data_IF_279051616303
#
_entry.id   IF_279051616303
#
_cell.length_a   1.000
_cell.length_b   1.000
_cell.length_c   1.000
_cell.angle_alpha   90.00
_cell.angle_beta   90.00
_cell.angle_gamma   90.00
#
_symmetry.space_group_name_H-M   'P 1'
#
loop_
_entity.id
_entity.type
_entity.pdbx_description
1 polymer ?
#
# COMPACT_ATOMS: atom_id res chain seq x y z
N UNK A 1 -22.50 10.85 51.19
CA UNK A 1 -21.31 10.43 52.39
C UNK A 1 -20.11 10.08 51.10
N UNK A 2 -19.00 10.93 51.37
CA UNK A 2 -18.38 11.04 50.37
C UNK A 2 -17.03 9.88 50.81
N UNK A 3 -16.64 9.11 50.18
CA UNK A 3 -14.85 8.71 50.46
C UNK A 3 -14.00 9.08 49.66
N UNK A 4 -13.08 10.07 50.20
CA UNK A 4 -12.01 10.45 49.16
C UNK A 4 -10.93 9.54 49.17
N UNK A 5 -9.87 9.23 47.82
CA UNK A 5 -8.74 8.25 48.23
C UNK A 5 -7.79 9.24 47.34
N UNK A 6 -7.24 9.64 48.32
CA UNK A 6 -5.66 10.05 47.68
C UNK A 6 -5.04 9.23 46.94
N UNK A 7 -4.39 9.71 46.11
CA UNK A 7 -3.33 9.06 45.77
C UNK A 7 -1.94 9.79 45.59
N UNK A 8 -1.12 9.17 46.91
CA UNK A 8 -0.02 9.76 46.73
C UNK A 8 1.24 9.90 45.69
N UNK A 9 1.95 11.17 45.70
CA UNK A 9 3.13 11.30 44.59
C UNK A 9 4.42 10.05 45.13
N UNK A 10 4.96 9.44 44.23
CA UNK A 10 6.47 9.00 44.66
C UNK A 10 7.21 9.02 43.50
N UNK A 11 7.92 9.84 42.81
CA UNK A 11 8.93 9.81 41.69
C UNK A 11 10.42 9.31 42.58
N UNK A 12 11.20 8.21 42.81
CA UNK A 12 12.96 8.78 42.69
C UNK A 12 13.42 9.16 41.89
N UNK A 13 13.90 10.36 41.67
CA UNK A 13 15.35 10.55 40.44
C UNK A 13 15.73 9.79 40.84
N UNK A 14 16.51 8.90 39.32
CA UNK A 14 17.94 8.31 39.20
C UNK A 14 19.06 9.06 38.79
N UNK A 15 19.69 9.56 39.62
CA UNK A 15 21.19 10.31 39.19
C UNK A 15 21.99 9.83 38.43
N UNK A 16 22.56 10.34 37.43
CA UNK A 16 23.43 9.31 36.26
C UNK A 16 24.73 9.37 36.97
N UNK A 17 25.38 7.92 36.96
CA UNK A 17 26.79 7.91 37.67
C UNK A 17 27.84 8.46 36.65
N UNK A 18 28.83 9.43 36.84
CA UNK A 18 29.86 9.72 36.02
C UNK A 18 31.06 8.56 36.15
N UNK A 19 31.27 8.11 35.22
CA UNK A 19 32.68 6.90 35.49
C UNK A 19 33.69 8.02 34.99
N UNK A 20 34.28 7.63 36.22
CA UNK A 20 35.76 7.86 35.92
C UNK A 20 37.02 6.88 35.19
N UNK A 21 37.66 7.27 34.49
CA UNK A 21 38.14 6.47 33.35
C UNK A 21 39.63 7.15 34.21
N UNK A 22 40.56 6.35 34.88
CA UNK A 22 41.71 5.85 35.30
C UNK A 22 42.79 5.70 34.01
N UNK A 23 43.41 6.94 34.15
CA UNK A 23 44.76 6.27 32.90
C UNK A 23 45.94 5.25 33.52
N UNK A 24 45.79 4.07 33.60
CA UNK A 24 47.77 3.51 33.53
C UNK A 24 47.48 2.41 32.97
N UNK A 25 47.94 1.83 31.90
CA UNK A 25 48.94 1.10 31.56
C UNK A 25 49.61 0.60 30.23
N UNK A 26 50.61 1.29 30.06
CA UNK A 26 51.32 0.98 28.45
C UNK A 26 52.12 -0.25 28.76
N UNK A 27 51.65 -1.34 28.21
CA UNK A 27 52.44 -2.67 28.06
C UNK A 27 52.68 -3.07 26.29
N UNK A 28 54.05 -2.64 25.78
CA UNK A 28 54.90 -2.60 24.77
C UNK A 28 54.95 -4.25 24.88
N UNK A 29 53.99 -4.58 23.39
CA UNK A 29 54.44 -5.63 22.72
C UNK A 29 55.08 -5.80 21.71
N UNK A 30 56.18 -6.86 21.95
CA UNK A 30 57.20 -6.99 20.92
C UNK A 30 56.42 -7.62 19.55
N UNK A 31 56.68 -7.34 17.99
CA UNK A 31 57.18 -7.75 17.10
C UNK A 31 56.47 -9.91 17.30
N UNK A 32 55.54 -10.00 15.69
CA UNK A 32 55.70 -10.83 14.85
C UNK A 32 54.72 -11.96 14.51
N UNK A 33 54.06 -11.90 13.86
CA UNK A 33 53.73 -12.61 12.83
C UNK A 33 52.28 -12.12 12.17
N UNK A 34 53.01 -11.63 10.83
CA UNK A 34 51.91 -11.48 9.87
C UNK A 34 51.14 -12.71 9.56
N UNK A 35 49.75 -12.39 10.43
CA UNK A 35 48.99 -13.78 9.89
C UNK A 35 48.33 -12.25 8.50
N UNK A 36 48.52 -13.34 7.32
CA UNK A 36 47.59 -12.72 6.02
C UNK A 36 46.38 -12.62 6.17
N UNK A 37 45.63 -11.61 6.35
CA UNK A 37 44.48 -11.51 6.51
C UNK A 37 44.26 -11.78 5.12
N UNK A 38 42.78 -13.01 5.15
CA UNK A 38 42.60 -13.40 3.62
C UNK A 38 42.07 -11.60 2.81
N UNK A 39 42.17 -11.26 1.87
CA UNK A 39 41.98 -10.08 0.93
C UNK A 39 40.41 -10.20 0.81
N UNK A 40 39.40 -10.39 2.10
CA UNK A 40 38.08 -9.69 1.54
C UNK A 40 37.64 -8.78 0.73
N UNK A 41 38.09 -8.84 -0.35
CA UNK A 41 37.64 -8.33 -1.67
C UNK A 41 36.11 -7.61 -1.14
N UNK A 42 36.37 -6.21 -0.69
CA UNK A 42 35.32 -5.03 -0.70
C UNK A 42 34.60 -5.09 -1.36
N UNK A 43 33.18 -5.83 -1.71
CA UNK A 43 32.44 -5.81 -2.46
C UNK A 43 32.09 -4.41 -2.64
N UNK A 44 31.75 -2.91 -3.28
CA UNK A 44 31.89 -2.20 -3.15
C UNK A 44 30.13 -2.58 -3.24
N UNK A 45 28.99 -2.01 -2.63
CA UNK A 45 27.78 -2.21 -2.82
C UNK A 45 27.19 -1.42 -3.71
N UNK A 46 26.46 -1.59 -5.17
CA UNK A 46 26.59 -1.33 -6.21
C UNK A 46 25.84 0.11 -5.83
N UNK A 47 25.86 1.23 -6.22
CA UNK A 47 25.56 2.36 -5.67
C UNK A 47 23.88 2.18 -5.78
N UNK A 48 23.34 2.13 -4.72
CA UNK A 48 21.95 2.79 -4.77
C UNK A 48 21.43 2.85 -6.01
N UNK A 49 20.52 2.46 -6.63
CA UNK A 49 20.15 3.39 -7.59
C UNK A 49 19.06 4.23 -7.12
N UNK A 50 19.09 5.45 -7.01
CA UNK A 50 17.83 6.49 -6.10
C UNK A 50 16.84 5.81 -7.38
N UNK A 51 15.37 5.85 -6.72
CA UNK A 51 14.35 5.79 -7.52
C UNK A 51 14.39 6.29 -8.59
N UNK A 52 13.86 5.82 -9.59
CA UNK A 52 13.27 7.29 -10.87
C UNK A 52 11.88 8.40 -10.24
N UNK A 53 11.12 7.18 -9.79
CA UNK A 53 10.23 7.83 -9.40
C UNK A 53 9.05 6.97 -8.49
N UNK A 54 8.93 7.62 -7.36
CA UNK A 54 8.34 6.96 -6.21
C UNK A 54 6.83 7.00 -6.54
N UNK A 55 5.74 5.95 -5.98
CA UNK A 55 4.68 5.82 -6.31
C UNK A 55 3.87 5.40 -4.58
N UNK A 56 2.92 6.60 -4.26
CA UNK A 56 2.73 6.58 -2.88
C UNK A 56 1.08 6.23 -3.47
N UNK A 57 0.70 5.40 -2.60
CA UNK A 57 -0.80 4.76 -2.59
C UNK A 57 -1.70 5.00 -1.60
N UNK A 58 -2.37 5.76 -0.82
CA UNK A 58 -2.82 5.91 -0.30
C UNK A 58 -4.29 5.03 -0.18
N UNK A 59 -4.85 4.24 0.55
CA UNK A 59 -6.32 3.92 0.75
C UNK A 59 -7.00 3.87 2.23
N UNK A 60 -8.31 4.09 2.03
CA UNK A 60 -9.34 3.81 3.63
C UNK A 60 -9.44 2.33 3.86
N UNK A 61 -8.94 1.45 2.90
CA UNK A 61 -9.16 -0.61 3.13
C UNK A 61 -8.19 -0.84 3.87
N UNK A 62 -8.91 -1.06 4.71
CA UNK A 62 -8.02 -1.92 6.13
C UNK A 62 -7.83 -3.26 5.89
N UNK A 63 -8.86 -4.04 4.94
CA UNK A 63 -8.64 -5.41 4.64
C UNK A 63 -8.41 -5.71 2.84
N UNK A 64 -9.07 -5.34 2.27
CA UNK A 64 -8.39 -6.24 0.93
C UNK A 64 -7.88 -5.23 0.15
N UNK A 65 -7.84 -4.03 0.20
CA UNK A 65 -6.34 -3.28 -0.60
C UNK A 65 -5.38 -3.22 0.41
N UNK A 66 -5.31 -3.38 1.66
CA UNK A 66 -4.63 -3.81 2.60
C UNK A 66 -4.16 -4.82 2.15
N UNK A 67 -4.50 -6.12 2.06
CA UNK A 67 -3.53 -7.28 1.00
C UNK A 67 -3.42 -7.48 0.29
N UNK A 68 -3.90 -6.75 -0.93
CA UNK A 68 -3.52 -6.71 -2.18
C UNK A 68 -2.44 -6.16 -2.39
N UNK A 69 -2.09 -5.01 -1.61
CA UNK A 69 -0.34 -4.35 -1.58
C UNK A 69 0.34 -5.25 -0.51
N UNK A 70 -0.07 -5.68 0.63
CA UNK A 70 0.65 -6.43 1.58
C UNK A 70 1.94 -6.97 1.13
N UNK A 71 1.89 -8.17 -0.54
CA UNK A 71 2.95 -8.66 -0.79
C UNK A 71 4.05 -7.90 -1.44
N UNK A 72 3.81 -6.10 -1.80
CA UNK A 72 4.72 -5.81 -2.34
C UNK A 72 5.79 -4.59 -0.81
N UNK A 73 4.48 -4.42 0.37
CA UNK A 73 5.21 -4.03 1.68
C UNK A 73 5.95 -5.08 2.24
N UNK A 74 5.79 -6.24 2.17
CA UNK A 74 6.22 -6.99 2.81
C UNK A 74 7.77 -7.66 1.64
N UNK A 75 8.31 -7.42 0.87
CA UNK A 75 9.35 -7.35 -0.12
C UNK A 75 10.04 -6.14 -0.95
N UNK A 76 9.98 -5.21 0.18
CA UNK A 76 10.34 -3.71 -0.19
C UNK A 76 11.77 -3.84 -1.23
N UNK A 77 12.71 -4.50 -0.68
CA UNK A 77 13.59 -4.84 -1.69
C UNK A 77 13.75 -5.04 -3.78
N UNK A 78 12.43 -5.81 -3.52
CA UNK A 78 12.03 -5.67 -4.83
C UNK A 78 10.90 -4.58 -5.44
N UNK A 79 10.83 -4.03 -4.57
CA UNK A 79 9.64 -3.30 -4.78
C UNK A 79 10.26 -1.71 -3.92
N UNK A 80 11.08 -1.17 -4.08
CA UNK A 80 11.80 -0.12 -3.39
C UNK A 80 11.11 1.29 -4.29
N UNK A 81 10.74 1.58 -5.14
CA UNK A 81 9.39 2.58 -6.07
C UNK A 81 8.37 2.37 -5.56
N UNK A 82 7.59 1.38 -4.77
CA UNK A 82 5.84 1.18 -4.07
C UNK A 82 6.37 2.14 -2.65
N UNK A 83 5.49 2.97 -2.20
CA UNK A 83 4.71 3.06 -0.79
C UNK A 83 3.36 2.68 -0.91
N UNK A 84 2.88 2.67 0.07
CA UNK A 84 1.60 2.14 0.37
C UNK A 84 1.29 3.26 1.94
N UNK A 85 0.25 3.86 2.18
CA UNK A 85 -0.06 4.75 3.34
C UNK A 85 -2.27 4.46 3.46
N UNK A 86 -2.16 3.30 4.62
CA UNK A 86 -3.25 2.99 4.60
C UNK A 86 -3.61 4.10 6.05
N UNK A 87 -5.18 4.72 5.74
CA UNK A 87 -5.82 5.54 6.81
C UNK A 87 -7.20 3.98 7.18
N UNK A 88 -6.64 4.24 9.01
CA UNK A 88 -7.24 3.55 9.76
C UNK A 88 -8.41 3.93 10.03
N UNK A 89 -9.12 5.05 9.78
CA UNK A 89 -10.76 5.75 9.87
C UNK A 89 -10.77 6.38 8.37
N UNK A 90 -11.16 5.94 7.42
CA UNK A 90 -11.57 6.47 6.38
C UNK A 90 -13.01 7.17 6.48
N UNK A 91 -13.71 7.57 7.65
CA UNK A 91 -14.97 7.99 7.56
C UNK A 91 -14.93 9.35 8.24
N UNK A 92 -15.81 10.15 7.99
CA UNK A 92 -15.92 11.45 7.81
C UNK A 92 -15.57 12.00 9.14
N UNK A 93 -14.91 13.28 8.48
CA UNK A 93 -14.27 14.34 9.49
C UNK A 93 -15.76 14.89 10.16
N UNK A 94 -15.73 15.94 11.41
CA UNK A 94 -16.36 16.42 11.97
C UNK A 94 -17.28 17.66 10.70
N UNK A 95 -18.37 17.21 10.06
CA UNK A 95 -18.24 18.65 8.99
C UNK A 95 -18.70 17.38 7.27
N UNK A 96 -18.75 16.68 7.76
CA UNK A 96 -19.55 15.44 6.40
C UNK A 96 -18.39 14.99 5.54
N UNK A 97 -16.82 16.02 5.38
CA UNK A 97 -15.84 15.40 4.39
C UNK A 97 -15.26 14.16 4.82
N UNK A 98 -15.01 13.42 3.98
CA UNK A 98 -14.18 12.30 3.80
C UNK A 98 -12.72 12.74 4.81
N UNK A 99 -12.11 12.11 5.48
CA UNK A 99 -11.16 11.98 6.20
C UNK A 99 -9.50 11.21 5.47
N UNK A 100 -10.18 10.68 4.11
CA UNK A 100 -9.29 10.07 3.74
C UNK A 100 -8.45 11.41 2.93
N UNK A 101 -9.47 12.16 2.14
CA UNK A 101 -9.10 13.09 1.23
C UNK A 101 -7.40 13.68 1.96
N UNK A 102 -8.01 14.29 3.22
CA UNK A 102 -7.33 15.23 4.33
C UNK A 102 -5.99 14.35 4.43
N UNK A 103 -6.18 13.03 5.16
CA UNK A 103 -4.68 12.08 5.05
C UNK A 103 -4.11 12.20 3.42
N UNK A 104 -4.58 11.49 2.75
CA UNK A 104 -3.74 12.00 1.23
C UNK A 104 -2.86 12.93 1.01
N UNK A 105 -3.91 14.05 1.15
CA UNK A 105 -3.03 15.17 1.25
C UNK A 105 -2.15 16.17 2.40
N UNK A 106 -2.35 15.45 3.28
CA UNK A 106 -1.13 15.92 4.48
C UNK A 106 -0.19 15.13 4.18
N UNK A 107 -0.08 14.19 3.92
CA UNK A 107 0.84 12.69 3.61
C UNK A 107 1.39 13.49 1.82
N UNK A 108 1.13 13.77 1.06
CA UNK A 108 1.77 14.15 0.24
C UNK A 108 2.34 15.40 0.32
N UNK A 109 2.34 16.42 0.93
CA UNK A 109 2.85 17.57 1.22
C UNK A 109 4.12 17.18 1.98
N UNK A 110 4.46 16.03 2.94
CA UNK A 110 5.77 15.70 3.63
C UNK A 110 6.54 14.84 2.86
N UNK A 111 5.98 13.70 1.82
CA UNK A 111 6.37 13.67 0.65
C UNK A 111 7.05 14.36 -0.48
N UNK A 112 6.36 15.78 -0.68
CA UNK A 112 6.69 16.88 -1.99
C UNK A 112 8.29 17.18 -0.87
N UNK A 113 8.10 17.42 -0.26
CA UNK A 113 9.05 18.47 0.86
C UNK A 113 10.27 17.73 0.57
N UNK A 114 10.78 16.51 0.53
CA UNK A 114 11.81 15.40 -0.19
C UNK A 114 12.34 14.98 -1.09
N UNK A 115 11.11 15.46 -2.03
CA UNK A 115 11.30 15.16 -3.59
C UNK A 115 12.04 15.54 -4.24
N UNK A 116 12.67 14.53 -4.94
CA UNK A 116 13.87 15.22 -6.40
C UNK A 116 13.01 16.11 -7.42
N UNK A 117 13.26 16.69 -7.77
CA UNK A 117 12.77 17.89 -8.82
C UNK A 117 12.72 17.28 -10.27
N UNK A 118 13.47 16.45 -10.44
CA UNK A 118 14.07 15.40 -11.68
C UNK A 118 13.00 14.50 -11.52
N UNK A 119 12.56 13.56 -11.01
CA UNK A 119 12.01 12.55 -11.30
C UNK A 119 10.59 12.95 -9.90
N UNK A 120 9.29 13.26 -10.45
CA UNK A 120 8.22 13.95 -9.64
C UNK A 120 7.72 12.13 -9.43
N UNK A 121 7.02 12.53 -8.13
CA UNK A 121 6.45 11.41 -7.82
C UNK A 121 5.01 11.48 -8.23
N UNK A 122 4.56 9.98 -8.12
CA UNK A 122 3.33 9.69 -8.14
C UNK A 122 2.51 9.49 -6.68
N UNK A 123 1.19 10.20 -7.17
CA UNK A 123 0.62 10.16 -5.74
C UNK A 123 -0.64 9.80 -6.49
N UNK A 124 -1.16 8.32 -5.61
CA UNK A 124 -2.69 7.74 -5.71
C UNK A 124 -3.58 8.05 -4.43
N UNK A 125 -4.92 8.18 -4.35
CA UNK A 125 -5.93 7.65 -3.69
C UNK A 125 -6.96 6.54 -3.78
N UNK A 126 -6.87 5.75 -3.18
CA UNK A 126 -8.05 4.44 -3.85
C UNK A 126 -9.13 4.99 -3.06
N UNK A 127 -10.44 4.71 -3.62
CA UNK A 127 -11.58 4.66 -2.76
C UNK A 127 -12.47 4.44 -3.61
N UNK A 128 -13.97 3.74 -2.73
CA UNK A 128 -14.86 3.12 -3.49
C UNK A 128 -16.21 4.21 -4.09
N UNK A 129 -16.81 3.65 -4.31
CA UNK A 129 -18.02 4.81 -4.76
C UNK A 129 -19.12 4.35 -3.34
N UNK A 130 -19.66 3.17 -2.99
CA UNK A 130 -20.62 2.51 -2.30
C UNK A 130 -20.44 3.88 -0.87
N UNK A 131 -19.72 4.41 -0.17
CA UNK A 131 -19.92 5.26 0.91
C UNK A 131 -19.32 6.80 0.06
N UNK A 132 -18.68 7.07 -0.64
CA UNK A 132 -18.32 8.35 -1.32
C UNK A 132 -18.71 8.87 -2.31
N UNK A 133 -20.29 8.05 -3.06
CA UNK A 133 -20.76 8.62 -4.30
C UNK A 133 -21.00 10.16 -4.24
N UNK A 134 -21.95 10.49 -3.37
CA UNK A 134 -22.53 12.14 -2.89
C UNK A 134 -21.08 12.97 -2.91
N UNK A 135 -19.53 12.29 -2.55
CA UNK A 135 -18.50 13.26 -2.54
C UNK A 135 -17.62 13.45 -3.48
N UNK A 136 -17.76 12.49 -4.23
CA UNK A 136 -16.53 12.22 -5.45
C UNK A 136 -16.23 13.60 -6.22
N UNK A 137 -17.16 14.03 -6.73
CA UNK A 137 -16.63 16.03 -7.47
C UNK A 137 -16.19 16.36 -6.65
N UNK A 138 -16.26 16.43 -5.03
CA UNK A 138 -15.19 17.05 -4.02
C UNK A 138 -13.94 16.84 -3.85
N UNK A 139 -14.19 15.20 -3.56
CA UNK A 139 -13.23 14.79 -3.78
C UNK A 139 -11.67 14.59 -4.66
N UNK A 140 -12.14 14.66 -5.86
CA UNK A 140 -12.06 14.88 -7.18
C UNK A 140 -11.02 16.24 -7.14
N UNK A 141 -11.58 17.32 -6.87
CA UNK A 141 -11.02 18.56 -6.86
C UNK A 141 -10.31 18.84 -6.14
N UNK A 142 -10.28 18.29 -4.67
CA UNK A 142 -9.16 18.56 -3.71
C UNK A 142 -7.97 17.42 -4.08
N UNK A 143 -8.34 16.59 -4.76
CA UNK A 143 -6.83 15.39 -5.05
C UNK A 143 -6.41 16.07 -6.35
N UNK A 144 -7.17 16.72 -7.14
CA UNK A 144 -6.17 17.57 -8.55
C UNK A 144 -5.41 18.45 -7.84
N UNK A 145 -5.93 19.61 -6.78
CA UNK A 145 -5.27 20.49 -6.70
C UNK A 145 -3.88 20.21 -5.50
N UNK A 146 -4.17 18.84 -5.04
CA UNK A 146 -3.08 18.20 -4.58
C UNK A 146 -1.97 17.30 -5.12
N UNK A 147 -2.41 17.54 -6.64
CA UNK A 147 -1.49 16.69 -7.48
C UNK A 147 -1.69 15.05 -7.08
N UNK A 148 -2.57 14.73 -6.36
CA UNK A 148 -3.10 13.04 -5.95
C UNK A 148 -3.99 12.82 -7.44
N UNK A 149 -4.16 11.54 -8.19
CA UNK A 149 -4.60 11.08 -8.87
C UNK A 149 -5.97 10.36 -7.83
N UNK A 150 -7.21 10.31 -8.23
CA UNK A 150 -8.10 9.68 -7.80
C UNK A 150 -8.93 8.15 -8.26
N UNK A 151 -8.41 7.44 -7.66
CA UNK A 151 -8.62 5.91 -8.48
C UNK A 151 -9.96 5.38 -7.94
N UNK A 152 -10.92 5.51 -8.53
CA UNK A 152 -12.40 4.83 -8.27
C UNK A 152 -12.76 3.84 -8.97
N UNK A 153 -13.09 2.66 -7.61
CA UNK A 153 -14.05 1.69 -7.90
C UNK A 153 -15.65 1.67 -7.91
N UNK A 154 -16.12 1.38 -8.92
CA UNK A 154 -17.51 1.27 -8.89
C UNK A 154 -18.50 -0.22 -8.64
N UNK A 155 -18.81 -0.97 -7.55
CA UNK A 155 -19.22 -0.24 -6.23
C UNK A 155 -18.19 0.10 -5.37
N UNK A 156 -17.26 -1.22 -5.29
CA UNK A 156 -16.45 -1.12 -4.10
C UNK A 156 -14.97 -2.19 -4.78
N UNK A 157 -13.84 -2.26 -4.25
CA UNK A 157 -12.22 -2.46 -4.46
C UNK A 157 -12.65 -4.06 -4.99
N UNK A 158 -13.72 -4.97 -4.41
CA UNK A 158 -13.65 -6.14 -5.14
C UNK A 158 -14.20 -6.38 -6.60
N UNK A 159 -14.34 -5.29 -7.16
CA UNK A 159 -14.94 -5.13 -8.43
C UNK A 159 -13.51 -5.40 -9.68
N UNK A 160 -12.09 -4.83 -9.32
CA UNK A 160 -11.00 -4.90 -9.08
C UNK A 160 -10.63 -6.74 -9.12
N UNK A 161 -10.61 -7.28 -7.93
CA UNK A 161 -10.23 -8.09 -7.88
C UNK A 161 -11.34 -9.35 -8.39
N UNK A 162 -11.96 -8.99 -8.92
CA UNK A 162 -13.60 -10.05 -9.95
C UNK A 162 -12.78 -10.15 -10.84
N UNK A 163 -11.83 -8.87 -11.89
CA UNK A 163 -11.52 -9.54 -13.09
C UNK A 163 -10.34 -9.79 -13.15
N UNK A 164 -9.44 -9.92 -11.83
CA UNK A 164 -8.25 -10.71 -11.44
C UNK A 164 -8.21 -12.25 -12.43
N UNK A 165 -9.73 -12.47 -12.42
CA UNK A 165 -10.10 -14.44 -12.54
C UNK A 165 -11.32 -14.27 -13.96
N UNK A 166 -11.84 -13.06 -14.04
CA UNK A 166 -13.24 -12.99 -15.20
C UNK A 166 -13.10 -11.99 -16.16
N UNK A 167 -13.11 -11.94 -17.36
CA UNK A 167 -12.91 -11.38 -18.26
C UNK A 167 -14.40 -10.62 -19.03
N UNK A 168 -15.28 -10.65 -18.21
CA UNK A 168 -16.70 -10.20 -18.48
C UNK A 168 -17.38 -9.44 -17.34
N UNK A 169 -17.99 -8.76 -17.40
CA UNK A 169 -18.77 -7.88 -16.49
C UNK A 169 -19.71 -9.16 -15.58
N UNK A 170 -20.09 -8.90 -14.47
CA UNK A 170 -20.90 -9.88 -13.44
C UNK A 170 -22.32 -9.55 -14.22
N UNK A 171 -22.75 -10.28 -15.41
CA UNK A 171 -24.04 -10.12 -15.69
C UNK A 171 -24.87 -10.73 -15.29
N UNK A 172 -24.87 -11.99 -14.47
CA UNK A 172 -25.33 -12.69 -13.71
C UNK A 172 -26.12 -12.05 -12.14
N UNK A 173 -25.30 -11.12 -12.11
CA UNK A 173 -25.40 -10.46 -10.79
C UNK A 173 -26.67 -9.69 -10.58
N UNK A 174 -27.66 -10.34 -9.33
CA UNK A 174 -29.11 -10.04 -9.19
C UNK A 174 -29.03 -8.42 -8.51
N UNK A 175 -28.79 -7.20 -8.74
CA UNK A 175 -28.47 -5.87 -8.28
C UNK A 175 -29.45 -5.72 -7.30
N UNK A 176 -29.10 -5.19 -6.30
CA UNK A 176 -30.45 -5.21 -4.90
C UNK A 176 -31.18 -3.61 -5.32
N UNK A 177 -32.38 -3.81 -4.85
CA UNK A 177 -32.91 -2.79 -4.94
C UNK A 177 -32.81 -1.48 -4.43
N UNK A 178 -32.16 -1.83 -3.15
CA UNK A 178 -31.13 -0.89 -2.07
C UNK A 178 -29.80 -0.52 -2.24
N UNK A 179 -29.64 0.73 -2.81
CA UNK A 179 -28.42 0.85 -3.47
C UNK A 179 -26.63 0.70 -2.40
N UNK A 180 -27.33 0.90 -0.95
CA UNK A 180 -26.49 0.60 0.24
C UNK A 180 -26.09 -0.92 0.20
N UNK A 181 -26.75 -2.14 -0.14
CA UNK A 181 -26.86 -3.13 -0.61
C UNK A 181 -25.63 -3.65 -1.45
N UNK A 182 -25.36 -3.08 -2.19
CA UNK A 182 -25.03 -3.59 -3.61
C UNK A 182 -23.41 -4.04 -3.49
N UNK A 183 -22.56 -3.37 -2.37
CA UNK A 183 -21.45 -3.49 -2.10
C UNK A 183 -21.70 -5.13 -1.67
N UNK A 184 -22.12 -5.57 -0.43
CA UNK A 184 -22.60 -6.14 0.04
C UNK A 184 -22.43 -7.49 -0.37
N UNK A 185 -23.44 -6.91 -1.23
CA UNK A 185 -23.96 -8.18 -1.71
C UNK A 185 -23.12 -8.62 -3.23
N UNK A 186 -22.30 -8.34 -3.88
CA UNK A 186 -21.53 -7.99 -4.93
C UNK A 186 -20.41 -9.05 -3.94
N UNK A 187 -19.97 -8.31 -3.14
CA UNK A 187 -18.54 -9.02 -2.42
C UNK A 187 -19.15 -10.13 -2.18
N UNK A 188 -20.40 -11.02 -1.89
CA UNK A 188 -20.56 -12.38 -1.18
C UNK A 188 -21.23 -12.86 -2.81
N UNK A 189 -21.73 -12.70 -3.62
CA UNK A 189 -21.58 -13.26 -4.93
C UNK A 189 -20.52 -13.20 -5.15
N UNK A 190 -19.27 -12.51 -5.84
CA UNK A 190 -18.10 -12.46 -6.32
C UNK A 190 -17.32 -13.73 -5.81
N UNK A 191 -17.10 -13.71 -4.71
CA UNK A 191 -16.38 -14.92 -3.65
C UNK A 191 -16.91 -16.33 -4.32
N UNK A 192 -18.36 -16.70 -4.23
CA UNK A 192 -19.28 -17.68 -4.98
C UNK A 192 -18.54 -18.05 -6.47
N UNK A 193 -18.90 -17.15 -7.32
CA UNK A 193 -18.15 -17.30 -8.78
C UNK A 193 -16.63 -17.49 -9.28
N UNK A 194 -15.77 -17.21 -7.47
CA UNK A 194 -14.53 -17.26 -8.25
C UNK A 194 -13.78 -18.62 -7.32
N UNK A 195 -13.52 -19.74 -7.69
CA UNK A 195 -13.02 -21.24 -7.09
C UNK A 195 -11.82 -20.71 -6.06
N UNK A 196 -12.31 -20.86 -4.62
CA UNK A 196 -11.18 -20.32 -3.64
C UNK A 196 -11.68 -19.10 -2.96
N UNK A 197 -12.53 -17.92 -3.76
CA UNK A 197 -13.32 -16.62 -3.18
C UNK A 197 -12.07 -15.96 -4.41
N UNK A 198 -12.20 -14.83 -3.75
CA UNK A 198 -11.71 -13.25 -4.04
C UNK A 198 -10.29 -13.21 -3.74
N UNK A 199 -9.26 -13.42 -3.90
CA UNK A 199 -7.77 -13.85 -3.25
C UNK A 199 -6.82 -12.19 -3.59
N UNK A 200 -6.94 -11.26 -3.10
CA UNK A 200 -6.02 -10.04 -3.35
C UNK A 200 -4.62 -10.31 -3.76
N UNK A 201 -3.72 -11.59 -2.72
CA UNK A 201 -2.08 -11.44 -3.02
C UNK A 201 -2.61 -12.31 -4.50
N UNK A 202 -3.79 -13.01 -4.60
CA UNK A 202 -3.09 -13.69 -6.38
C UNK A 202 -3.64 -12.86 -7.22
N UNK A 203 -4.35 -11.87 -7.28
CA UNK A 203 -5.12 -10.51 -8.01
C UNK A 203 -3.58 -9.67 -8.02
N UNK A 204 -2.60 -9.72 -7.71
CA UNK A 204 -1.68 -8.90 -7.91
C UNK A 204 -0.55 -9.49 -8.77
N UNK A 205 -0.73 -10.79 -8.75
CA UNK A 205 0.00 -11.86 -9.60
C UNK A 205 -0.36 -11.96 -11.05
N UNK A 206 -1.82 -11.56 -11.03
CA UNK A 206 -2.68 -11.56 -12.26
C UNK A 206 -2.51 -10.27 -12.91
N UNK A 207 -1.67 -9.38 -12.53
CA UNK A 207 -1.91 -7.82 -12.40
C UNK A 207 -2.31 -7.62 -14.36
N UNK A 208 -1.40 -7.84 -15.14
CA UNK A 208 -1.23 -8.09 -16.32
C UNK A 208 -2.81 -7.99 -16.86
N UNK A 209 -3.06 -9.28 -17.03
CA UNK A 209 -4.27 -9.99 -17.35
C UNK A 209 -5.78 -9.15 -16.36
N UNK A 210 -5.41 -8.32 -15.69
CA UNK A 210 -6.35 -7.84 -14.90
C UNK A 210 -6.73 -6.16 -15.38
N UNK A 211 -5.48 -6.23 -15.86
CA UNK A 211 -5.91 -4.12 -16.77
C UNK A 211 -6.41 -4.89 -17.54
N UNK A 212 -5.78 -5.71 -18.53
CA UNK A 212 -6.47 -5.82 -20.08
C UNK A 212 -8.07 -6.41 -19.46
N UNK A 213 -8.77 -6.87 -18.45
CA UNK A 213 -9.74 -7.76 -18.31
C UNK A 213 -10.90 -6.44 -17.86
N UNK A 214 -10.23 -5.49 -17.04
CA UNK A 214 -11.07 -4.10 -16.38
C UNK A 214 -10.74 -2.93 -17.39
N UNK A 215 -10.03 -3.24 -17.95
CA UNK A 215 -9.96 -1.77 -18.80
C UNK A 215 -11.28 -2.07 -20.28
N UNK A 216 -11.11 -3.44 -20.59
CA UNK A 216 -12.30 -4.32 -22.25
C UNK A 216 -13.59 -3.45 -21.09
N UNK A 217 -13.81 -3.88 -19.94
CA UNK A 217 -15.36 -3.65 -19.28
C UNK A 217 -15.17 -2.29 -18.50
N UNK A 218 -14.43 -1.21 -18.62
CA UNK A 218 -14.48 0.21 -18.02
C UNK A 218 -15.80 0.93 -18.54
N UNK A 219 -16.64 1.17 -18.13
CA UNK A 219 -17.66 2.04 -18.42
C UNK A 219 -18.01 3.70 -17.42
N UNK A 220 -17.29 4.82 -18.22
CA UNK A 220 -17.44 5.91 -17.51
C UNK A 220 -18.56 6.73 -18.18
N UNK A 221 -19.50 7.28 -17.39
CA UNK A 221 -20.66 8.70 -17.20
C UNK A 221 -19.87 10.00 -15.95
N UNK A 222 -20.11 11.44 -16.64
CA UNK A 222 -19.58 12.01 -16.32
C UNK A 222 -18.38 12.30 -15.08
N UNK A 223 -17.43 11.79 -15.81
CA UNK A 223 -15.65 11.38 -15.33
C UNK A 223 -15.82 10.42 -14.27
N UNK A 224 -16.79 9.49 -14.04
CA UNK A 224 -16.95 8.90 -12.76
C UNK A 224 -17.19 7.16 -13.10
N UNK A 225 -16.64 6.15 -12.81
CA UNK A 225 -16.95 4.53 -13.37
C UNK A 225 -18.22 4.58 -12.62
N UNK A 226 -18.77 3.62 -13.85
CA UNK A 226 -20.48 3.02 -13.72
C UNK A 226 -20.15 1.73 -13.09
N UNK A 227 -21.59 1.39 -12.36
CA UNK A 227 -21.42 0.03 -11.63
C UNK A 227 -20.75 -0.90 -11.89
N UNK A 228 -19.38 -1.44 -12.03
CA UNK A 228 -18.97 -2.93 -11.91
C UNK A 228 -17.68 -2.04 -12.74
N UNK A 229 -17.41 -1.30 -12.65
CA UNK A 229 -16.42 -0.19 -13.93
C UNK A 229 -15.02 -0.15 -12.56
N UNK A 230 -13.68 0.04 -12.89
CA UNK A 230 -13.11 0.48 -11.94
C UNK A 230 -11.73 0.73 -12.33
N UNK A 231 -11.10 2.13 -12.00
CA UNK A 231 -10.21 3.01 -12.35
C UNK A 231 -8.56 2.77 -12.01
N UNK A 232 -8.77 1.06 -11.04
CA UNK A 232 -7.55 0.43 -10.66
C UNK A 232 -7.07 0.09 -11.36
N UNK A 233 -7.22 -0.12 -12.93
CA UNK A 233 -6.05 -0.33 -14.25
C UNK A 233 -5.50 0.56 -14.63
N UNK A 234 -6.02 1.28 -14.51
CA UNK A 234 -5.05 3.42 -14.60
C UNK A 234 -3.95 3.24 -13.71
N UNK A 235 -3.91 2.49 -12.46
CA UNK A 235 -2.99 2.73 -11.13
C UNK A 235 -2.03 1.58 -11.45
N UNK A 236 -2.52 0.72 -12.00
CA UNK A 236 -2.00 -1.08 -12.45
C UNK A 236 -0.69 -0.42 -13.39
N UNK A 237 -1.16 -0.15 -14.65
CA UNK A 237 -0.56 0.08 -15.70
C UNK A 237 0.42 0.95 -15.30
N UNK A 238 0.54 2.18 -14.74
CA UNK A 238 1.77 2.96 -14.23
C UNK A 238 3.09 2.29 -13.57
N UNK A 239 2.31 0.98 -12.42
CA UNK A 239 2.97 0.40 -11.29
C UNK A 239 3.77 -0.79 -12.26
N UNK A 240 3.18 -1.14 -13.51
CA UNK A 240 3.41 -2.53 -14.00
C UNK A 240 4.75 -2.49 -13.98
N UNK A 241 5.41 -1.58 -14.59
CA UNK A 241 7.30 -1.66 -14.96
C UNK A 241 8.14 -1.85 -14.10
N UNK A 242 7.14 -1.15 -12.84
CA UNK A 242 7.91 -1.01 -11.53
C UNK A 242 8.06 -2.38 -10.58
N UNK A 243 6.83 -3.23 -10.89
CA UNK A 243 6.43 -4.27 -10.22
C UNK A 243 7.17 -5.54 -11.16
N UNK A 244 6.68 -5.81 -12.39
CA UNK A 244 6.76 -6.71 -13.38
C UNK A 244 7.82 -7.95 -12.83
N UNK A 245 9.01 -7.61 -12.87
CA UNK A 245 10.10 -8.29 -12.15
C UNK A 245 10.29 -8.85 -11.28
N UNK A 246 10.41 -8.22 -9.90
CA UNK A 246 9.58 -8.53 -8.73
C UNK A 246 8.67 -9.32 -8.14
N UNK A 247 7.53 -9.39 -9.13
CA UNK A 247 6.26 -10.45 -9.41
C UNK A 247 7.01 -11.81 -9.93
N UNK A 248 7.74 -11.72 -11.23
CA UNK A 248 8.12 -12.92 -11.84
C UNK A 248 9.34 -13.54 -10.79
N UNK A 249 9.99 -12.88 -10.15
CA UNK A 249 11.00 -13.29 -9.13
C UNK A 249 10.06 -13.96 -7.70
N UNK A 250 9.49 -13.69 -7.00
CA UNK A 250 8.44 -14.32 -6.13
C UNK A 250 7.63 -15.14 -6.66
N UNK A 251 6.99 -15.19 -8.01
CA UNK A 251 6.31 -16.62 -8.72
C UNK A 251 7.64 -17.36 -8.52
N UNK A 252 8.66 -17.40 -8.86
CA UNK A 252 9.86 -18.53 -9.38
C UNK A 252 10.18 -19.42 -7.74
N UNK A 253 10.14 -18.23 -6.89
CA UNK A 253 10.49 -18.87 -5.72
C UNK A 253 9.30 -19.74 -4.75
N UNK A 254 8.17 -19.00 -4.93
CA UNK A 254 6.72 -19.98 -4.50
C UNK A 254 6.76 -21.38 -4.91
N UNK A 255 7.29 -21.37 -6.34
CA UNK A 255 7.44 -22.74 -6.51
C UNK A 255 8.20 -23.31 -6.95
N UNK A 256 9.45 -22.80 -6.23
CA UNK A 256 10.86 -23.48 -5.93
C UNK A 256 10.28 -24.48 -4.52
N UNK A 257 9.86 -23.42 -3.83
CA UNK A 257 9.40 -24.17 -2.34
C UNK A 257 8.76 -24.99 -2.23
N UNK A 258 7.57 -25.08 -3.14
CA UNK A 258 6.55 -26.19 -3.63
C UNK A 258 6.92 -27.40 -3.97
N UNK A 259 7.79 -27.51 -4.78
CA UNK A 259 8.84 -28.60 -4.90
C UNK A 259 9.38 -29.53 -4.10
N UNK A 260 10.10 -28.23 -3.11
CA UNK A 260 10.67 -29.06 -2.26
C UNK A 260 10.26 -29.33 -0.85
N UNK A 261 8.90 -29.45 -0.84
CA UNK A 261 7.93 -29.94 0.34
C UNK A 261 7.07 -30.97 -0.64
N UNK A 262 7.22 -31.62 -1.82
CA UNK A 262 6.28 -32.58 -2.42
C UNK A 262 7.44 -33.88 -2.29
#
# INVERSE_FOLDING_TARGET
MAADRHYQKGNPEIEPQKSVVTKSDVATFNSAESVSVPNSRYIKPEAFKIPKALFVIYSGGTEREKDYFSLIDKNTELFPFIRTAFHADPKFVKGGKPSIVRFATEKTKEYQESASKENPDHYFLITDVDHFEQFLPEMQQECNTSNIELIISNSCFEVWLYYAEKSNRPVDFVIPQNKLEISSAFKTWANTQINGGLKPTKAIFNIEQNIANAENNYVEENGFPTLFSTQMFRLAEKMLPFVKDGLEQLRSEIERRRIKHK
#
